data_IF_561491794163
#
_entry.id   IF_561491794163
#
_cell.length_a   1.000
_cell.length_b   1.000
_cell.length_c   1.000
_cell.angle_alpha   90.00
_cell.angle_beta   90.00
_cell.angle_gamma   90.00
#
_symmetry.space_group_name_H-M   'P 1'
#
loop_
_entity.id
_entity.type
_entity.pdbx_description
1 polymer ?
#
# COMPACT_ATOMS: atom_id res chain seq x y z
N UNK A 1 36.08 -20.39 9.39
CA UNK A 1 34.70 -20.04 10.11
C UNK A 1 34.74 -18.57 11.07
N UNK A 2 36.33 -18.31 10.52
CA UNK A 2 36.96 -16.89 11.11
C UNK A 2 36.41 -15.88 10.93
N UNK A 3 36.14 -15.97 9.23
CA UNK A 3 35.71 -14.39 8.83
C UNK A 3 34.36 -13.72 8.69
N UNK A 4 33.37 -14.23 9.61
CA UNK A 4 32.49 -13.86 10.09
C UNK A 4 32.27 -13.39 11.23
N UNK A 5 33.02 -12.96 12.32
CA UNK A 5 33.48 -12.46 13.80
C UNK A 5 34.30 -11.68 12.95
N UNK A 6 35.23 -11.81 12.17
CA UNK A 6 35.44 -10.50 12.40
C UNK A 6 35.17 -9.07 11.67
N UNK A 7 33.68 -9.37 11.18
CA UNK A 7 33.06 -8.28 10.43
C UNK A 7 32.07 -7.83 11.84
N UNK A 8 31.75 -8.95 12.80
CA UNK A 8 30.73 -8.28 14.18
C UNK A 8 31.66 -7.60 15.03
N UNK A 9 33.07 -7.99 14.60
CA UNK A 9 34.28 -7.30 15.95
C UNK A 9 34.61 -5.84 15.21
N UNK A 10 33.99 -5.21 14.52
CA UNK A 10 34.66 -3.80 14.12
C UNK A 10 33.48 -2.59 14.56
N UNK A 11 32.98 -2.77 14.80
CA UNK A 11 31.84 -2.12 15.74
C UNK A 11 32.08 -1.34 16.75
N UNK A 12 33.25 -1.67 16.99
CA UNK A 12 34.07 -1.02 18.55
C UNK A 12 35.21 0.43 17.95
N UNK A 13 35.28 0.48 16.60
CA UNK A 13 35.95 1.58 16.04
C UNK A 13 35.77 1.57 14.63
N UNK A 14 35.29 3.59 14.88
CA UNK A 14 34.85 4.46 14.10
C UNK A 14 35.63 5.12 13.36
N UNK A 15 36.79 5.15 13.58
CA UNK A 15 38.01 5.43 12.80
C UNK A 15 39.06 4.62 11.32
N UNK A 16 38.48 3.20 11.25
CA UNK A 16 38.75 2.43 10.76
C UNK A 16 38.33 1.86 9.38
N UNK A 17 37.35 2.55 8.91
CA UNK A 17 36.43 1.85 7.46
C UNK A 17 36.47 2.57 6.40
N UNK A 18 37.24 4.15 6.59
CA UNK A 18 37.59 4.62 5.49
C UNK A 18 38.41 3.94 4.18
N UNK A 19 37.39 3.24 3.29
CA UNK A 19 38.16 3.08 2.19
C UNK A 19 38.28 1.56 1.76
N UNK A 20 37.51 1.30 2.95
CA UNK A 20 36.98 -0.24 2.97
C UNK A 20 35.76 -0.52 2.67
N UNK A 21 34.98 -1.51 1.50
CA UNK A 21 34.24 -2.49 1.35
C UNK A 21 33.65 -2.90 2.70
N UNK A 22 32.28 -2.08 2.98
CA UNK A 22 31.70 -2.50 4.30
C UNK A 22 30.27 -2.44 3.67
N UNK A 23 29.48 -3.70 4.47
CA UNK A 23 27.78 -4.03 4.45
C UNK A 23 27.27 -3.51 5.38
N UNK A 24 25.85 -2.39 5.24
CA UNK A 24 25.62 -1.63 6.38
C UNK A 24 23.61 -2.34 5.87
N UNK A 25 23.20 -2.63 6.90
CA UNK A 25 22.06 -3.02 7.15
C UNK A 25 21.05 -1.71 7.88
N UNK A 26 19.79 -1.79 7.42
CA UNK A 26 18.81 -0.64 8.28
C UNK A 26 17.62 -0.57 7.08
N UNK A 27 16.60 0.23 8.09
CA UNK A 27 15.76 0.74 7.26
C UNK A 27 15.98 2.44 6.31
N UNK A 28 15.23 1.90 5.29
CA UNK A 28 15.36 3.34 4.65
C UNK A 28 14.43 3.94 4.65
N UNK A 29 15.18 5.41 4.57
CA UNK A 29 14.10 6.75 4.83
C UNK A 29 14.43 7.40 3.62
N UNK A 30 13.74 7.92 2.93
CA UNK A 30 13.36 8.82 1.98
C UNK A 30 12.76 10.10 2.35
N UNK A 31 13.94 11.21 2.23
CA UNK A 31 13.68 12.31 2.14
C UNK A 31 12.77 13.23 1.10
N UNK A 32 11.30 13.57 1.22
CA UNK A 32 10.90 13.76 0.26
C UNK A 32 10.55 15.12 0.20
N UNK A 33 11.28 16.11 -0.64
CA UNK A 33 11.01 17.27 -1.16
C UNK A 33 9.38 17.73 -0.39
N UNK A 34 8.57 17.39 -1.56
CA UNK A 34 7.22 17.68 -1.50
C UNK A 34 6.38 17.16 -0.50
N UNK A 35 6.93 16.33 0.07
CA UNK A 35 6.07 15.53 1.73
C UNK A 35 5.39 16.55 2.31
N UNK A 36 3.94 16.67 2.44
CA UNK A 36 3.38 17.42 3.17
C UNK A 36 4.02 17.37 4.59
N UNK A 37 3.90 18.71 5.03
CA UNK A 37 4.41 18.50 6.60
C UNK A 37 3.57 19.84 7.65
N UNK A 38 2.53 18.86 8.51
CA UNK A 38 1.49 19.32 9.12
C UNK A 38 2.54 21.06 9.88
N UNK A 39 3.78 20.49 10.33
CA UNK A 39 4.28 21.65 10.90
C UNK A 39 4.43 23.20 10.08
N UNK A 40 4.40 22.81 8.96
CA UNK A 40 5.06 23.63 7.55
C UNK A 40 3.51 24.31 7.74
N UNK A 41 2.47 23.54 7.42
CA UNK A 41 1.15 23.97 7.08
C UNK A 41 0.15 24.63 8.23
N UNK A 42 1.10 24.68 9.58
CA UNK A 42 0.86 25.05 11.04
C UNK A 42 1.38 26.80 11.00
N UNK A 43 2.89 26.68 10.55
CA UNK A 43 3.42 28.40 10.83
C UNK A 43 2.98 29.18 9.54
N UNK A 44 2.37 28.55 8.14
CA UNK A 44 1.56 29.35 6.88
C UNK A 44 0.06 29.89 7.80
N UNK A 45 0.57 30.10 8.64
CA UNK A 45 -0.89 30.83 9.89
C UNK A 45 -1.85 31.93 8.37
N UNK A 46 -1.03 31.89 6.86
CA UNK A 46 -1.95 32.86 6.17
C UNK A 46 -2.84 32.31 5.31
N UNK A 47 -2.18 30.62 4.92
CA UNK A 47 -3.39 29.54 3.82
C UNK A 47 -5.08 29.74 4.26
N UNK A 48 -5.60 30.58 5.37
CA UNK A 48 -6.69 30.08 5.55
C UNK A 48 -8.27 30.16 4.44
N UNK A 49 -7.37 30.20 2.87
CA UNK A 49 -8.10 31.22 1.94
C UNK A 49 -8.23 30.16 0.89
N UNK A 50 -7.28 29.39 0.30
CA UNK A 50 -6.76 28.17 -0.69
C UNK A 50 -7.76 27.19 -0.20
N UNK A 51 -8.31 26.68 -1.06
CA UNK A 51 -8.76 24.64 -0.65
C UNK A 51 -7.19 23.92 -0.87
N UNK A 52 -7.24 23.45 -0.03
CA UNK A 52 -6.26 22.47 0.05
C UNK A 52 -5.65 21.84 -1.47
N UNK A 53 -4.71 22.82 -1.70
CA UNK A 53 -3.40 22.02 -3.28
C UNK A 53 -4.14 20.56 -3.10
N UNK A 54 -4.90 20.12 -4.34
CA UNK A 54 -5.06 19.05 -5.17
C UNK A 54 -3.94 18.00 -4.18
N UNK A 55 -4.47 16.96 -3.57
CA UNK A 55 -3.56 16.02 -2.67
C UNK A 55 -2.79 15.47 -3.67
N UNK A 56 -1.36 16.06 -4.07
CA UNK A 56 -0.31 15.73 -4.99
C UNK A 56 -0.83 13.93 -4.81
N UNK A 57 -1.15 13.91 -6.11
CA UNK A 57 -1.24 12.02 -6.24
C UNK A 57 0.25 11.74 -6.07
N UNK A 58 1.53 12.40 -6.45
CA UNK A 58 2.87 11.76 -5.97
C UNK A 58 3.78 13.04 -5.74
N UNK A 59 4.05 12.82 -4.77
CA UNK A 59 5.56 13.42 -3.65
C UNK A 59 6.66 13.24 -4.22
N UNK A 60 7.25 12.62 -5.48
CA UNK A 60 7.92 11.88 -5.82
C UNK A 60 8.89 13.55 -6.26
N UNK A 61 9.97 13.89 -6.08
CA UNK A 61 11.41 14.80 -7.26
C UNK A 61 12.60 13.84 -6.95
N UNK A 62 13.32 14.29 -8.33
CA UNK A 62 14.39 14.32 -8.49
C UNK A 62 15.23 14.58 -7.52
N UNK A 63 15.06 15.37 -6.75
CA UNK A 63 15.86 15.81 -5.67
C UNK A 63 15.63 15.42 -3.96
N UNK A 64 14.80 14.34 -4.22
CA UNK A 64 14.77 13.20 -3.02
C UNK A 64 15.91 12.68 -2.49
N UNK A 65 16.18 12.25 -1.17
CA UNK A 65 17.09 11.48 -1.17
C UNK A 65 16.97 10.71 0.05
N UNK A 66 17.95 10.08 -0.11
CA UNK A 66 17.82 8.01 0.70
C UNK A 66 18.88 8.42 1.70
N UNK A 67 18.38 8.06 2.70
CA UNK A 67 19.15 7.75 4.42
C UNK A 67 18.86 5.99 4.58
N UNK A 68 19.96 5.47 5.43
CA UNK A 68 20.31 4.58 5.91
C UNK A 68 20.02 4.22 7.66
N UNK A 69 18.81 4.19 8.27
CA UNK A 69 18.40 4.45 9.36
C UNK A 69 18.83 3.26 10.07
N UNK A 70 19.88 3.24 11.21
CA UNK A 70 19.55 2.37 12.47
C UNK A 70 19.75 2.36 13.85
N UNK A 71 18.70 2.31 14.36
CA UNK A 71 17.89 3.49 15.55
C UNK A 71 18.15 4.65 15.47
N UNK A 72 19.11 5.51 16.41
CA UNK A 72 18.87 6.95 16.00
C UNK A 72 20.14 7.46 15.34
N UNK A 73 20.96 6.90 14.26
CA UNK A 73 22.27 6.69 13.70
C UNK A 73 21.04 6.34 12.42
N UNK A 74 21.94 7.45 11.73
CA UNK A 74 21.52 7.61 10.11
C UNK A 74 22.42 7.97 8.76
N UNK A 75 22.67 7.65 7.69
CA UNK A 75 23.80 7.56 6.52
C UNK A 75 22.87 7.75 5.38
N UNK A 76 23.64 9.31 4.72
CA UNK A 76 23.01 9.54 3.57
C UNK A 76 23.57 8.41 2.34
N UNK A 77 22.34 7.78 2.09
CA UNK A 77 23.01 6.99 0.45
C UNK A 77 23.16 8.10 -1.04
N UNK A 78 24.73 7.73 -1.40
CA UNK A 78 24.81 8.11 -2.81
C UNK A 78 25.24 6.77 -3.60
N UNK A 79 25.07 7.40 -5.11
CA UNK A 79 25.53 6.89 -5.67
C UNK A 79 24.44 6.61 -6.92
N UNK A 80 25.04 6.51 -8.53
CA UNK A 80 24.20 7.08 -9.61
C UNK A 80 23.65 5.51 -10.11
N UNK A 81 23.57 4.70 -9.33
CA UNK A 81 22.81 3.45 -10.13
C UNK A 81 21.62 3.31 -9.40
N UNK A 82 21.22 3.76 -8.26
CA UNK A 82 20.43 3.92 -6.91
C UNK A 82 19.03 4.35 -7.85
N UNK A 83 18.28 3.41 -7.66
CA UNK A 83 16.77 3.59 -7.97
C UNK A 83 15.93 4.60 -7.17
N UNK A 84 15.94 5.68 -6.47
CA UNK A 84 15.58 6.75 -5.62
C UNK A 84 14.03 6.64 -6.05
N UNK A 85 13.86 7.21 -7.18
CA UNK A 85 12.30 6.73 -7.45
C UNK A 85 11.28 5.28 -7.37
N UNK A 86 12.17 4.40 -6.89
CA UNK A 86 11.06 3.04 -6.96
C UNK A 86 11.54 3.15 -5.32
N UNK A 87 12.52 3.35 -4.48
CA UNK A 87 12.57 3.30 -3.59
C UNK A 87 11.44 3.95 -2.65
N UNK A 88 11.04 3.12 -1.14
CA UNK A 88 9.88 4.00 -0.48
C UNK A 88 11.00 3.57 1.27
N UNK A 89 9.93 4.76 1.94
CA UNK A 89 10.76 4.53 3.36
C UNK A 89 10.40 3.43 4.12
N UNK A 90 10.71 2.99 4.73
CA UNK A 90 10.44 1.83 5.68
C UNK A 90 10.72 0.35 5.13
N UNK A 91 11.50 0.55 3.97
CA UNK A 91 12.28 -1.07 3.74
C UNK A 91 13.51 -1.15 4.11
N UNK A 92 13.12 -2.58 4.54
CA UNK A 92 14.51 -3.00 5.07
C UNK A 92 15.73 -3.23 3.98
N UNK A 93 17.05 -2.47 3.76
CA UNK A 93 17.79 -3.12 2.76
C UNK A 93 19.23 -3.18 3.26
N UNK A 94 20.19 -4.32 3.23
CA UNK A 94 21.27 -4.21 3.23
C UNK A 94 21.92 -3.44 1.88
N UNK A 95 23.24 -2.86 1.88
CA UNK A 95 23.76 -1.97 1.05
C UNK A 95 25.27 -2.17 1.11
N UNK A 96 25.85 -2.64 0.29
CA UNK A 96 27.58 -3.11 -0.14
C UNK A 96 27.74 -1.93 -0.34
N UNK A 97 29.44 -0.62 -0.19
CA UNK A 97 29.41 0.00 -0.29
C UNK A 97 30.53 0.26 0.45
N UNK A 98 31.40 1.77 -0.14
CA UNK A 98 32.10 2.18 1.56
C UNK A 98 31.64 3.77 2.10
N UNK A 99 32.47 4.16 2.90
CA UNK A 99 32.30 5.67 3.39
C UNK A 99 32.90 6.57 2.60
N UNK A 100 32.10 7.77 2.14
CA UNK A 100 32.64 9.00 1.06
C UNK A 100 33.99 9.09 2.01
N UNK A 101 35.24 9.12 1.05
CA UNK A 101 36.54 9.77 1.30
C UNK A 101 36.85 11.08 1.60
N UNK A 102 35.36 12.26 0.63
CA UNK A 102 35.63 13.45 0.17
C UNK A 102 34.54 14.22 1.04
N UNK A 103 33.45 13.05 1.93
CA UNK A 103 32.24 14.12 2.35
C UNK A 103 31.58 13.68 3.12
N UNK A 104 30.65 13.73 3.47
CA UNK A 104 29.51 12.99 4.11
C UNK A 104 28.58 11.83 2.97
N UNK A 105 28.15 11.14 4.03
CA UNK A 105 27.37 9.76 2.93
C UNK A 105 28.09 8.25 2.65
N UNK A 106 27.05 7.36 2.20
CA UNK A 106 28.05 6.30 1.69
C UNK A 106 27.52 5.81 0.44
N UNK A 107 28.64 5.69 -0.24
CA UNK A 107 28.92 5.41 -2.02
C UNK A 107 28.39 3.98 -2.09
N UNK A 108 27.24 3.73 -2.47
CA UNK A 108 26.61 2.25 -2.67
C UNK A 108 27.24 1.99 -4.12
N UNK A 109 27.78 0.42 -3.72
CA UNK A 109 27.94 -0.29 -5.08
C UNK A 109 26.89 -0.95 -5.19
N UNK A 110 25.90 -2.16 -4.59
CA UNK A 110 25.18 -2.59 -4.60
C UNK A 110 24.91 -2.88 -3.23
N UNK A 111 23.33 -3.34 -3.49
CA UNK A 111 21.91 -3.41 -2.00
C UNK A 111 21.62 -4.22 -2.59
N UNK A 112 20.74 -5.28 -1.82
CA UNK A 112 19.73 -6.51 -1.28
C UNK A 112 18.74 -6.23 -0.36
N UNK A 113 17.36 -7.02 -0.70
CA UNK A 113 16.29 -6.73 0.06
C UNK A 113 16.27 -8.19 0.87
N UNK A 114 15.85 -8.15 1.63
CA UNK A 114 14.98 -9.45 2.61
C UNK A 114 14.34 -9.80 1.48
N UNK A 115 14.62 -11.40 1.36
CA UNK A 115 13.98 -12.12 0.71
C UNK A 115 13.17 -12.97 1.55
N UNK A 116 12.13 -13.07 1.46
CA UNK A 116 11.16 -14.48 1.93
C UNK A 116 10.66 -15.67 0.85
N UNK A 117 11.75 -16.67 0.98
CA UNK A 117 11.84 -17.82 0.93
C UNK A 117 11.25 -19.42 1.36
N UNK A 118 9.72 -18.89 1.69
CA UNK A 118 8.83 -19.78 2.46
C UNK A 118 7.49 -20.19 0.92
N UNK A 119 8.22 -21.24 0.16
CA UNK A 119 7.11 -21.78 -0.90
C UNK A 119 6.21 -22.44 -0.18
N UNK A 120 5.27 -22.65 0.40
CA UNK A 120 3.99 -23.46 0.81
C UNK A 120 4.27 -24.47 -0.36
N UNK A 121 4.60 -25.30 0.11
CA UNK A 121 4.00 -26.63 -1.00
C UNK A 121 2.71 -26.75 -1.20
N UNK A 122 1.97 -26.02 -2.69
CA UNK A 122 0.73 -26.21 -3.05
C UNK A 122 0.09 -27.69 -2.98
N UNK A 123 -0.83 -28.15 -2.85
CA UNK A 123 -1.55 -29.23 -2.74
C UNK A 123 -1.73 -29.77 -4.53
N UNK A 124 -1.27 -30.20 -5.14
CA UNK A 124 -1.47 -30.77 -6.39
C UNK A 124 -2.68 -31.25 -6.55
N UNK A 125 -3.91 -30.34 -6.62
CA UNK A 125 -5.35 -31.04 -6.98
C UNK A 125 -5.56 -31.31 -8.84
N UNK A 126 -6.17 -32.13 -9.10
CA UNK A 126 -6.15 -32.57 -10.33
C UNK A 126 -7.30 -31.65 -11.16
N UNK A 127 -7.88 -31.23 -10.06
CA UNK A 127 -9.14 -30.19 -10.66
C UNK A 127 -8.87 -28.80 -10.23
N UNK A 128 -9.05 -27.67 -11.28
CA UNK A 128 -8.68 -26.56 -11.02
C UNK A 128 -10.14 -26.03 -10.19
N UNK A 129 -9.63 -25.11 -9.10
CA UNK A 129 -10.90 -23.79 -8.29
C UNK A 129 -10.37 -22.65 -8.53
N UNK A 130 -11.24 -21.46 -8.50
CA UNK A 130 -11.10 -20.85 -9.16
C UNK A 130 -11.80 -19.90 -7.89
N UNK A 131 -11.18 -18.61 -7.35
CA UNK A 131 -11.71 -17.72 -6.35
C UNK A 131 -11.85 -16.53 -6.92
N UNK A 132 -13.16 -16.07 -6.93
CA UNK A 132 -13.64 -14.47 -7.55
C UNK A 132 -12.76 -13.45 -6.63
N UNK A 133 -12.66 -12.14 -6.97
CA UNK A 133 -11.93 -11.05 -6.52
C UNK A 133 -12.28 -9.84 -6.65
N UNK A 134 -13.12 -8.80 -6.44
CA UNK A 134 -13.95 -7.59 -6.65
C UNK A 134 -13.70 -6.40 -5.55
N UNK A 135 -13.43 -5.37 -5.78
CA UNK A 135 -12.79 -4.25 -4.81
C UNK A 135 -13.61 -3.12 -5.82
N UNK A 136 -13.94 -2.24 -4.91
CA UNK A 136 -14.27 -1.23 -5.03
C UNK A 136 -16.14 -0.84 -5.44
N UNK A 137 -17.04 -1.93 -4.87
CA UNK A 137 -17.73 -2.22 -5.26
C UNK A 137 -18.65 -0.79 -5.06
N UNK A 138 -18.31 0.44 -4.20
CA UNK A 138 -18.66 1.81 -4.12
C UNK A 138 -20.04 1.80 -3.97
N UNK A 139 -21.49 1.31 -3.31
CA UNK A 139 -22.28 1.23 -2.95
C UNK A 139 -22.71 2.56 -2.45
N UNK A 140 -23.43 3.06 -2.92
CA UNK A 140 -24.45 4.75 -2.57
C UNK A 140 -25.81 4.48 -2.05
N UNK A 141 -26.40 5.47 -1.85
CA UNK A 141 -27.71 5.57 -1.55
C UNK A 141 -28.86 5.80 -3.15
N UNK A 142 -28.13 6.50 -3.65
CA UNK A 142 -28.39 6.75 -5.31
C UNK A 142 -28.05 5.97 -6.07
N UNK A 143 -28.07 4.58 -6.35
CA UNK A 143 -27.71 3.67 -7.08
C UNK A 143 -28.37 4.07 -8.66
N UNK A 144 -26.96 4.09 -9.22
CA UNK A 144 -27.28 4.37 -10.69
C UNK A 144 -27.36 3.47 -11.50
N UNK A 145 -28.52 3.23 -12.36
CA UNK A 145 -29.09 2.42 -12.68
C UNK A 145 -27.82 1.41 -13.69
N UNK A 146 -26.62 1.96 -13.65
CA UNK A 146 -25.59 1.23 -14.59
C UNK A 146 -24.83 0.46 -13.66
N UNK A 147 -24.84 1.08 -12.20
CA UNK A 147 -24.50 -0.32 -11.50
C UNK A 147 -25.17 -1.10 -10.38
N UNK A 148 -26.53 -0.97 -10.48
CA UNK A 148 -27.68 -1.98 -10.07
C UNK A 148 -27.28 -3.14 -11.42
N UNK A 149 -27.18 -3.09 -12.58
CA UNK A 149 -27.17 -3.84 -14.01
C UNK A 149 -25.54 -4.57 -13.88
N UNK A 150 -24.52 -3.68 -13.58
CA UNK A 150 -23.69 -4.48 -13.45
C UNK A 150 -23.41 -5.61 -12.28
N UNK A 151 -23.67 -5.17 -11.37
CA UNK A 151 -23.69 -6.06 -9.97
C UNK A 151 -24.62 -7.33 -10.22
N UNK A 152 -25.64 -7.10 -11.24
CA UNK A 152 -26.69 -8.39 -11.29
C UNK A 152 -25.66 -9.46 -12.07
N UNK A 153 -24.76 -8.98 -13.13
CA UNK A 153 -24.40 -9.50 -14.22
C UNK A 153 -22.79 -10.27 -13.35
N UNK A 154 -22.45 -9.51 -12.35
CA UNK A 154 -21.68 -10.14 -11.29
C UNK A 154 -22.42 -11.37 -10.48
N UNK A 155 -23.16 -11.21 -10.03
CA UNK A 155 -24.29 -12.35 -9.27
C UNK A 155 -24.37 -13.29 -10.48
N UNK A 156 -24.36 -13.10 -11.47
CA UNK A 156 -24.98 -13.98 -12.47
C UNK A 156 -23.96 -14.80 -13.03
N UNK A 157 -22.75 -13.93 -12.82
CA UNK A 157 -21.08 -14.69 -13.41
C UNK A 157 -20.92 -15.73 -12.01
N UNK A 158 -21.05 -15.15 -10.78
CA UNK A 158 -20.51 -15.91 -9.19
C UNK A 158 -21.65 -17.31 -8.91
N UNK A 159 -22.91 -17.14 -9.35
CA UNK A 159 -23.77 -18.18 -9.60
C UNK A 159 -23.92 -19.05 -10.53
N UNK A 160 -23.20 -18.94 -11.53
CA UNK A 160 -23.21 -19.50 -12.47
C UNK A 160 -24.20 -19.48 -13.39
N UNK A 161 -25.11 -18.81 -13.01
CA UNK A 161 -26.26 -18.57 -14.31
C UNK A 161 -25.95 -18.10 -15.66
N UNK A 162 -24.56 -17.39 -15.41
CA UNK A 162 -23.90 -17.43 -17.49
C UNK A 162 -23.56 -18.57 -17.91
N UNK A 163 -24.13 -18.68 -19.17
CA UNK A 163 -23.39 -19.64 -19.93
C UNK A 163 -21.33 -19.72 -20.40
N UNK A 164 -20.89 -18.44 -19.86
CA UNK A 164 -19.91 -18.54 -20.17
C UNK A 164 -19.01 -19.10 -18.80
N UNK A 165 -19.37 -19.52 -17.84
CA UNK A 165 -18.65 -20.10 -16.39
C UNK A 165 -18.97 -21.67 -16.20
N UNK A 166 -19.64 -21.89 -17.26
CA UNK A 166 -20.13 -23.46 -17.03
C UNK A 166 -19.11 -24.75 -16.67
N UNK A 167 -17.96 -24.46 -16.89
CA UNK A 167 -16.38 -25.18 -16.68
C UNK A 167 -15.77 -24.91 -15.74
N UNK A 168 -16.19 -23.53 -15.02
CA UNK A 168 -15.78 -22.51 -14.08
C UNK A 168 -16.08 -23.27 -12.25
N UNK A 169 -15.36 -23.79 -11.31
CA UNK A 169 -15.73 -24.21 -9.98
C UNK A 169 -15.51 -22.74 -9.68
N UNK A 170 -16.07 -22.26 -9.02
CA UNK A 170 -16.05 -20.88 -8.27
C UNK A 170 -16.10 -21.06 -7.12
N UNK A 171 -15.18 -21.06 -6.07
CA UNK A 171 -15.22 -21.63 -4.34
C UNK A 171 -15.69 -20.42 -3.72
N UNK A 172 -15.12 -19.68 -3.54
CA UNK A 172 -15.10 -18.43 -2.80
C UNK A 172 -14.48 -16.89 -4.03
N UNK A 173 -15.57 -16.19 -3.22
CA UNK A 173 -15.80 -14.19 -3.19
C UNK A 173 -15.05 -13.57 -2.21
N UNK A 174 -13.82 -12.94 -2.47
CA UNK A 174 -13.30 -12.43 -2.18
C UNK A 174 -13.57 -10.70 -1.96
N UNK A 175 -13.59 -10.23 -1.41
CA UNK A 175 -14.39 -8.58 -1.34
C UNK A 175 -13.51 -7.54 -0.93
N UNK A 176 -12.36 -7.33 -1.26
CA UNK A 176 -11.22 -6.25 -0.73
C UNK A 176 -11.52 -4.92 -0.79
N UNK A 177 -12.69 -4.84 0.03
CA UNK A 177 -12.45 -3.31 0.42
C UNK A 177 -13.13 -2.18 -0.81
N UNK A 178 -13.33 -0.74 -0.06
CA UNK A 178 -14.08 0.15 -0.65
C UNK A 178 -15.51 -0.50 -1.24
N UNK A 179 -15.88 -0.96 -0.27
CA UNK A 179 -17.62 -1.42 -0.60
C UNK A 179 -18.51 -0.61 -1.00
N UNK A 180 -18.21 0.69 0.19
CA UNK A 180 -19.69 1.81 0.42
C UNK A 180 -18.52 3.34 0.21
N UNK A 181 -19.44 3.46 -1.10
CA UNK A 181 -19.01 4.96 -1.16
C UNK A 181 -19.58 6.14 -0.39
N UNK A 182 -18.86 6.88 0.37
CA UNK A 182 -19.16 8.25 1.46
C UNK A 182 -19.08 9.63 1.05
N UNK A 183 -18.49 9.69 -0.37
CA UNK A 183 -17.85 10.51 -0.91
C UNK A 183 -19.39 11.56 -2.24
N UNK A 184 -20.60 10.55 -2.51
CA UNK A 184 -21.08 10.84 -3.45
C UNK A 184 -21.78 12.14 -3.20
N UNK A 185 -21.93 12.74 -1.38
CA UNK A 185 -22.86 13.74 -0.76
C UNK A 185 -21.92 15.14 -0.39
N UNK A 186 -20.69 15.24 -0.61
CA UNK A 186 -20.17 16.34 -0.97
C UNK A 186 -20.44 17.43 -1.60
N UNK A 187 -21.47 16.94 -2.28
CA UNK A 187 -21.89 18.54 -3.17
C UNK A 187 -22.74 19.21 -2.76
N UNK A 188 -23.01 19.30 -1.84
CA UNK A 188 -24.17 19.95 -1.30
C UNK A 188 -23.94 20.37 0.00
N UNK A 189 -24.03 21.33 0.44
CA UNK A 189 -23.89 21.79 2.27
C UNK A 189 -24.68 21.55 3.27
N UNK A 190 -25.15 20.81 3.38
CA UNK A 190 -25.88 20.25 4.38
C UNK A 190 -25.52 18.67 5.26
N UNK A 191 -24.31 19.12 5.66
CA UNK A 191 -23.33 17.77 5.57
C UNK A 191 -23.60 16.51 6.83
N UNK A 192 -23.94 16.84 7.85
CA UNK A 192 -24.30 16.20 9.29
C UNK A 192 -25.54 14.77 8.56
N UNK A 193 -26.40 14.94 8.57
CA UNK A 193 -27.67 13.94 8.74
C UNK A 193 -27.98 13.56 7.23
N UNK A 194 -27.35 14.21 6.08
CA UNK A 194 -28.12 13.31 4.59
C UNK A 194 -26.86 12.58 4.79
N UNK A 195 -25.78 12.26 5.08
CA UNK A 195 -24.57 11.81 4.84
C UNK A 195 -24.65 10.09 5.65
N UNK A 196 -25.40 10.56 6.57
CA UNK A 196 -25.60 8.89 7.92
C UNK A 196 -26.70 8.49 7.43
N UNK A 197 -27.71 8.85 6.79
CA UNK A 197 -29.21 8.64 5.95
C UNK A 197 -28.55 7.85 5.02
N UNK A 198 -27.73 8.49 3.85
CA UNK A 198 -27.29 7.33 2.64
C UNK A 198 -26.20 6.25 2.73
N UNK A 199 -25.36 6.32 3.83
CA UNK A 199 -24.47 5.76 4.40
C UNK A 199 -25.27 4.40 4.98
N UNK A 200 -26.73 4.69 5.36
CA UNK A 200 -27.55 3.38 6.09
C UNK A 200 -28.29 2.61 5.15
N UNK A 201 -28.23 3.70 4.07
CA UNK A 201 -28.84 3.18 2.65
C UNK A 201 -28.03 2.00 2.19
N UNK A 202 -26.73 2.58 1.57
CA UNK A 202 -25.93 1.76 1.22
C UNK A 202 -25.42 0.29 1.86
N UNK A 203 -25.41 0.79 3.05
CA UNK A 203 -25.58 -0.51 4.13
C UNK A 203 -26.49 -1.49 4.07
N UNK A 204 -27.68 -1.36 3.82
CA UNK A 204 -28.62 -2.06 3.69
C UNK A 204 -28.39 -2.52 2.23
N UNK A 205 -28.50 -1.74 1.16
CA UNK A 205 -27.78 -2.98 -0.34
C UNK A 205 -26.87 -3.42 -0.19
N UNK A 206 -25.47 -2.96 0.50
CA UNK A 206 -24.83 -4.22 0.70
C UNK A 206 -24.97 -5.50 1.68
N UNK A 207 -26.01 -5.56 2.55
CA UNK A 207 -26.38 -6.36 3.29
C UNK A 207 -27.38 -7.36 2.52
N UNK A 208 -28.18 -6.31 1.30
CA UNK A 208 -29.14 -7.21 0.64
C UNK A 208 -28.42 -7.98 -0.31
N UNK A 209 -27.43 -7.56 -0.85
CA UNK A 209 -26.21 -8.28 -1.73
C UNK A 209 -25.57 -9.43 -1.21
N UNK A 210 -24.86 -9.04 0.11
CA UNK A 210 -24.50 -10.32 0.61
C UNK A 210 -25.23 -11.54 1.03
N UNK A 211 -26.24 -11.39 1.73
CA UNK A 211 -27.01 -12.04 1.87
C UNK A 211 -27.92 -12.92 0.80
N UNK A 212 -27.80 -12.25 -0.33
CA UNK A 212 -27.80 -13.32 -2.07
C UNK A 212 -26.85 -14.28 -2.57
N UNK A 213 -25.57 -13.39 -2.32
CA UNK A 213 -24.49 -14.44 -2.71
C UNK A 213 -24.34 -15.30 -1.72
N UNK A 214 -24.16 -15.06 -0.50
CA UNK A 214 -23.87 -16.11 0.75
C UNK A 214 -24.93 -16.90 1.05
N UNK A 215 -25.71 -17.02 -0.01
CA UNK A 215 -26.68 -18.49 -0.30
C UNK A 215 -26.24 -19.48 -1.42
N UNK A 216 -25.08 -18.93 -1.89
CA UNK A 216 -24.31 -19.91 -3.06
C UNK A 216 -23.39 -20.25 -2.88
N UNK A 217 -22.16 -19.45 -2.13
CA UNK A 217 -21.07 -19.43 -2.01
C UNK A 217 -20.55 -18.22 -0.68
N UNK A 218 -18.71 -19.15 -0.62
CA UNK A 218 -18.53 -18.54 0.71
C UNK A 218 -18.07 -16.86 0.58
N UNK A 219 -18.09 -16.24 1.02
CA UNK A 219 -17.69 -14.25 0.82
C UNK A 219 -16.99 -14.33 2.09
N UNK A 220 -15.36 -13.60 1.83
CA UNK A 220 -14.95 -13.07 2.65
C UNK A 220 -14.97 -11.65 1.99
N UNK A 221 -15.03 -10.73 3.26
CA UNK A 221 -15.01 -9.00 3.68
C UNK A 221 -14.19 -8.23 4.03
N UNK A 222 -12.90 -7.79 2.97
CA UNK A 222 -12.19 -6.85 4.13
C UNK A 222 -12.48 -5.44 3.69
N UNK A 223 -12.20 -4.70 4.85
CA UNK A 223 -12.30 -3.84 5.01
C UNK A 223 -12.01 -2.99 4.32
N UNK A 224 -11.75 -1.37 3.63
CA UNK A 224 -11.58 -0.57 2.74
C UNK A 224 -11.19 1.13 3.42
N UNK A 225 -10.35 1.73 3.29
CA UNK A 225 -10.15 2.84 3.39
C UNK A 225 -11.71 3.48 3.55
N UNK A 226 -12.74 3.96 2.72
CA UNK A 226 -14.00 4.46 2.37
C UNK A 226 -14.81 3.48 3.55
N UNK A 227 -14.71 2.48 4.33
CA UNK A 227 -15.52 1.57 4.60
C UNK A 227 -15.47 2.02 6.29
N UNK A 228 -16.41 1.55 7.07
CA UNK A 228 -16.78 1.55 8.01
C UNK A 228 -16.30 0.73 9.08
N UNK A 229 -14.77 0.85 8.97
CA UNK A 229 -14.10 0.27 10.21
C UNK A 229 -13.71 1.12 11.46
N UNK A 230 -14.22 -0.16 12.88
CA UNK A 230 -14.02 0.61 13.99
C UNK A 230 -12.72 0.44 14.42
#
# INVERSE_FOLDING_TARGET
>A
MDSNEELLELNSRHDTLFGKDVVVCGVLLKRMSKQPSILKELDDERKLIEPLEEIQKNYCSPNDTLFLQDGDESIELKGDDLPINQLCTGVCLATKGQLNPKGSGFIVEDYCFALIENPVERPLSQKDYYVLIVSGLSFNGDVSPNLSQSLNLLFDLATGHSDIVLEKTIVSLILAGNSIDRNSGLKSGNISSQNEIDSNKAIKLLDKFLANIGQYMFVDIMPGSLDLST
#
